data_IF_579558178386
#
_entry.id   IF_579558178386
#
_cell.length_a   1.000
_cell.length_b   1.000
_cell.length_c   1.000
_cell.angle_alpha   90.00
_cell.angle_beta   90.00
_cell.angle_gamma   90.00
#
_symmetry.space_group_name_H-M   'P 1'
#
loop_
_entity.id
_entity.type
_entity.pdbx_description
1 polymer ?
#
# COMPACT_ATOMS: atom_id res chain seq x y z
N UNK A 1 38.31 19.44 3.59
CA UNK A 1 39.36 18.04 3.80
C UNK A 1 38.50 17.10 4.03
N UNK A 2 38.71 16.47 2.86
CA UNK A 2 37.64 15.22 2.58
C UNK A 2 37.80 14.32 3.86
N UNK A 3 36.53 13.57 4.43
CA UNK A 3 36.40 12.46 5.37
C UNK A 3 35.33 11.77 4.68
N UNK A 4 36.04 10.36 4.18
CA UNK A 4 35.37 9.23 3.89
C UNK A 4 34.26 8.73 5.38
N UNK A 5 33.21 8.12 4.72
CA UNK A 5 32.17 7.89 5.16
C UNK A 5 32.56 6.61 5.00
N UNK A 6 33.05 5.84 5.88
CA UNK A 6 32.91 4.36 6.34
C UNK A 6 31.93 3.60 6.43
N UNK A 7 31.15 2.83 5.64
CA UNK A 7 30.32 2.13 5.48
C UNK A 7 30.60 1.15 6.79
N UNK A 8 29.79 1.22 7.86
CA UNK A 8 29.93 -0.11 8.62
C UNK A 8 29.13 -1.23 7.90
N UNK A 9 29.80 -1.74 7.38
CA UNK A 9 29.80 -3.02 7.11
C UNK A 9 29.34 -4.36 8.40
N UNK A 10 27.94 -4.27 8.40
CA UNK A 10 27.67 -5.22 9.46
C UNK A 10 27.99 -6.78 9.40
N UNK A 11 28.92 -6.86 9.65
CA UNK A 11 29.50 -8.48 10.05
C UNK A 11 28.48 -9.72 10.16
N UNK A 12 27.88 -9.99 9.26
CA UNK A 12 26.88 -11.25 9.89
C UNK A 12 27.79 -12.46 10.71
N UNK A 13 27.26 -12.61 11.78
CA UNK A 13 27.88 -13.78 12.51
C UNK A 13 27.04 -14.72 11.49
N UNK A 14 28.14 -15.60 11.14
CA UNK A 14 27.25 -16.80 10.32
C UNK A 14 27.16 -17.77 11.47
N UNK A 15 26.08 -17.72 12.44
CA UNK A 15 25.53 -18.61 13.12
C UNK A 15 25.70 -19.69 12.49
N UNK A 16 26.10 -20.99 12.37
CA UNK A 16 26.16 -21.85 11.83
C UNK A 16 25.35 -22.83 13.19
N UNK A 17 24.26 -23.11 12.66
CA UNK A 17 23.32 -23.97 12.98
C UNK A 17 23.36 -24.85 12.20
N UNK A 18 23.67 -26.39 12.33
CA UNK A 18 23.84 -27.36 11.80
C UNK A 18 22.24 -27.72 11.35
N UNK A 19 21.63 -27.22 10.36
CA UNK A 19 19.95 -27.51 10.14
C UNK A 19 20.06 -28.71 9.53
N UNK A 20 18.94 -29.30 10.17
CA UNK A 20 18.66 -31.34 9.20
C UNK A 20 18.50 -30.53 7.91
N UNK A 21 18.87 -30.98 7.32
CA UNK A 21 18.46 -30.94 5.95
C UNK A 21 16.62 -31.88 5.72
N UNK A 22 16.05 -30.37 5.63
CA UNK A 22 14.68 -30.80 5.58
C UNK A 22 14.04 -31.35 4.01
N UNK A 23 13.51 -32.15 3.57
CA UNK A 23 13.03 -32.18 2.80
C UNK A 23 12.35 -31.62 1.76
N UNK A 24 13.03 -30.81 1.03
CA UNK A 24 12.20 -29.92 0.01
C UNK A 24 11.97 -30.54 -1.02
N UNK A 25 10.41 -30.30 -0.89
CA UNK A 25 9.80 -31.03 -2.24
C UNK A 25 9.33 -29.92 -3.36
N UNK A 26 9.26 -30.60 -4.31
CA UNK A 26 9.16 -29.75 -5.90
C UNK A 26 7.92 -30.06 -6.39
N UNK A 27 7.68 -28.94 -7.03
CA UNK A 27 6.66 -29.10 -8.14
C UNK A 27 7.01 -28.59 -9.28
N UNK A 28 7.29 -29.42 -10.33
CA UNK A 28 7.50 -29.23 -11.92
C UNK A 28 7.00 -28.93 -12.89
N UNK A 29 5.43 -29.67 -12.24
CA UNK A 29 4.18 -29.52 -13.40
C UNK A 29 3.23 -29.07 -12.87
N UNK A 30 2.08 -29.04 -13.56
CA UNK A 30 0.86 -28.91 -13.53
C UNK A 30 -0.17 -29.22 -12.29
N UNK A 31 -0.50 -28.59 -10.84
CA UNK A 31 -1.49 -29.80 -10.03
C UNK A 31 -2.56 -28.75 -10.19
N UNK A 32 -3.36 -29.38 -9.89
CA UNK A 32 -5.04 -28.85 -9.67
C UNK A 32 -5.70 -28.97 -8.31
N UNK A 33 -4.51 -29.64 -7.98
CA UNK A 33 -4.88 -30.42 -5.88
C UNK A 33 -4.49 -29.18 -4.61
N UNK A 34 -4.86 -28.66 -4.01
CA UNK A 34 -4.24 -28.28 -2.77
C UNK A 34 -3.40 -29.06 -2.33
N UNK A 35 -1.91 -27.97 -1.94
CA UNK A 35 -0.80 -28.35 -1.22
C UNK A 35 -0.99 -27.91 0.27
N UNK A 36 -0.15 -28.71 1.27
CA UNK A 36 -0.13 -28.15 2.73
C UNK A 36 1.28 -28.61 3.06
N UNK A 37 2.35 -27.97 3.31
CA UNK A 37 3.41 -28.23 4.06
C UNK A 37 3.52 -29.15 5.30
N UNK A 38 2.38 -29.03 5.81
CA UNK A 38 2.30 -30.23 7.07
C UNK A 38 2.46 -31.50 6.34
N UNK A 39 2.00 -31.85 5.08
CA UNK A 39 2.01 -32.96 4.49
C UNK A 39 2.48 -33.22 3.34
N UNK A 40 3.14 -32.23 2.89
CA UNK A 40 4.04 -32.35 1.34
C UNK A 40 4.91 -33.30 1.83
N UNK A 41 5.61 -33.64 2.34
CA UNK A 41 6.89 -35.00 2.23
C UNK A 41 6.10 -36.26 2.16
N UNK A 42 4.94 -36.86 1.52
CA UNK A 42 4.56 -37.78 2.02
C UNK A 42 3.79 -38.67 2.93
N UNK A 43 3.19 -37.46 3.26
CA UNK A 43 2.34 -37.68 4.63
C UNK A 43 3.36 -36.64 5.92
N UNK A 44 4.31 -36.53 5.70
CA UNK A 44 5.25 -35.29 6.83
C UNK A 44 5.27 -34.13 5.89
N UNK A 45 5.59 -33.23 6.92
CA UNK A 45 6.08 -31.75 6.76
C UNK A 45 7.40 -31.57 6.24
N UNK A 46 7.52 -30.60 5.44
CA UNK A 46 8.71 -30.23 4.43
C UNK A 46 8.94 -28.75 3.69
N UNK A 47 9.74 -28.71 3.26
CA UNK A 47 9.68 -27.37 2.49
C UNK A 47 9.06 -27.56 1.26
N UNK A 48 8.64 -26.35 0.40
CA UNK A 48 7.67 -25.77 -0.97
C UNK A 48 8.22 -25.43 -1.32
N UNK A 49 9.00 -26.08 -2.74
CA UNK A 49 9.64 -25.18 -4.02
C UNK A 49 8.13 -24.95 -5.17
N UNK A 50 7.71 -24.41 -5.66
CA UNK A 50 7.16 -24.35 -6.99
C UNK A 50 8.16 -23.65 -7.75
N UNK A 51 8.60 -25.11 -9.15
CA UNK A 51 9.53 -24.01 -9.84
C UNK A 51 8.49 -23.37 -11.20
N UNK A 52 9.73 -23.00 -11.88
CA UNK A 52 9.31 -22.02 -12.82
C UNK A 52 8.13 -22.60 -14.04
N UNK A 53 8.63 -23.94 -14.18
CA UNK A 53 7.82 -24.90 -15.17
C UNK A 53 6.17 -25.40 -13.90
N UNK A 54 6.12 -25.58 -12.79
CA UNK A 54 5.08 -26.00 -12.17
C UNK A 54 4.48 -24.90 -12.27
N UNK A 55 3.13 -25.70 -11.81
CA UNK A 55 1.93 -24.89 -11.12
C UNK A 55 0.94 -25.05 -10.28
N UNK A 56 0.02 -24.41 -9.53
CA UNK A 56 -0.74 -25.09 -8.65
C UNK A 56 -2.24 -24.00 -9.07
N UNK A 57 -3.06 -24.52 -9.77
CA UNK A 57 -4.48 -24.00 -10.25
C UNK A 57 -5.66 -24.78 -9.71
N UNK A 58 -6.49 -24.01 -8.61
CA UNK A 58 -7.67 -24.55 -7.47
C UNK A 58 -8.65 -23.68 -8.31
N UNK A 59 -10.01 -24.47 -8.22
CA UNK A 59 -11.17 -23.90 -8.46
C UNK A 59 -12.30 -23.42 -7.12
N UNK A 60 -11.40 -23.28 -5.76
CA UNK A 60 -11.70 -23.29 -4.55
C UNK A 60 -10.71 -23.28 -3.56
N UNK A 61 -10.91 -22.31 -2.32
CA UNK A 61 -9.90 -22.52 -1.29
C UNK A 61 -9.14 -22.30 -1.41
N UNK A 62 -7.82 -22.57 -0.95
CA UNK A 62 -5.83 -22.43 -0.61
C UNK A 62 -5.49 -23.10 -1.90
N UNK A 63 -4.45 -22.79 -2.85
CA UNK A 63 -3.67 -23.43 -3.60
C UNK A 63 -2.63 -23.74 -2.80
N UNK A 64 -1.89 -23.35 -2.10
CA UNK A 64 -0.95 -23.70 -0.83
C UNK A 64 -1.32 -23.32 0.29
N UNK A 65 -0.69 -23.97 1.36
CA UNK A 65 -1.28 -23.70 2.54
C UNK A 65 0.30 -24.21 3.69
N UNK A 66 0.56 -22.80 4.15
CA UNK A 66 2.15 -22.73 5.08
C UNK A 66 1.73 -23.09 5.93
N UNK A 67 1.38 -24.49 6.97
CA UNK A 67 0.38 -24.75 8.03
C UNK A 67 1.68 -25.19 9.32
N UNK A 68 2.87 -25.64 8.79
CA UNK A 68 3.86 -26.07 9.79
C UNK A 68 5.21 -25.32 9.61
N UNK A 69 6.42 -25.47 10.41
CA UNK A 69 7.37 -24.44 10.23
C UNK A 69 8.59 -25.16 9.23
N UNK A 70 8.03 -24.44 8.14
CA UNK A 70 8.85 -24.70 7.14
C UNK A 70 8.47 -23.87 6.00
N UNK A 71 9.18 -23.81 4.85
CA UNK A 71 9.39 -22.41 3.79
C UNK A 71 8.40 -23.06 2.40
N UNK A 72 8.11 -22.01 1.74
CA UNK A 72 7.54 -21.74 0.67
C UNK A 72 8.14 -20.94 -0.40
N UNK A 73 8.49 -21.30 -1.68
CA UNK A 73 8.94 -20.65 -2.39
C UNK A 73 8.47 -21.00 -3.93
N UNK A 74 8.36 -19.74 -4.55
CA UNK A 74 7.03 -19.62 -5.90
C UNK A 74 8.00 -19.16 -6.93
N UNK A 75 8.11 -20.03 -7.60
CA UNK A 75 9.24 -19.45 -8.58
C UNK A 75 8.40 -19.65 -10.07
N UNK A 76 7.06 -20.55 -10.11
CA UNK A 76 6.12 -20.97 -10.87
C UNK A 76 4.85 -20.24 -11.04
N UNK A 77 3.65 -20.98 -11.36
CA UNK A 77 2.10 -20.32 -11.05
C UNK A 77 1.47 -20.89 -10.39
N UNK A 78 0.82 -20.02 -10.08
CA UNK A 78 -0.40 -20.38 -9.01
C UNK A 78 -1.79 -19.82 -8.74
N UNK A 79 -2.47 -19.85 -9.01
CA UNK A 79 -3.74 -19.30 -9.15
C UNK A 79 -5.23 -20.05 -9.24
N UNK A 80 -6.33 -19.73 -9.77
CA UNK A 80 -7.39 -19.57 -9.51
C UNK A 80 -8.07 -18.71 -11.00
N UNK A 81 -9.16 -19.60 -11.89
CA UNK A 81 -10.48 -18.80 -12.62
C UNK A 81 -11.19 -18.83 -12.45
N UNK A 82 -11.60 -17.92 -12.28
CA UNK A 82 -13.39 -17.45 -12.40
C UNK A 82 -13.71 -18.25 -10.97
N UNK A 83 -12.95 -18.22 -9.95
CA UNK A 83 -14.03 -18.72 -8.76
C UNK A 83 -13.39 -17.63 -7.27
N UNK A 84 -14.77 -17.84 -6.68
CA UNK A 84 -14.30 -16.92 -5.24
C UNK A 84 -14.40 -17.48 -4.24
N UNK A 85 -13.86 -16.50 -3.90
CA UNK A 85 -13.28 -17.05 -2.14
C UNK A 85 -11.98 -18.01 -2.20
N UNK A 86 -10.96 -17.75 -3.44
CA UNK A 86 -9.65 -18.16 -3.03
C UNK A 86 -8.75 -17.95 -2.95
N UNK A 87 -8.01 -18.30 -2.34
CA UNK A 87 -6.55 -17.81 -2.26
C UNK A 87 -5.26 -18.40 -2.34
N UNK A 88 -4.44 -17.48 -2.94
CA UNK A 88 -2.90 -18.36 -3.54
C UNK A 88 -2.35 -18.79 -2.49
N UNK A 89 -1.64 -18.36 -1.69
CA UNK A 89 -0.66 -19.08 -0.20
C UNK A 89 -1.62 -18.27 0.83
N UNK A 90 -2.23 -19.30 1.33
CA UNK A 90 -2.25 -19.22 3.10
C UNK A 90 -1.35 -19.53 4.01
N UNK A 91 -1.27 -18.90 5.04
CA UNK A 91 -0.30 -18.76 5.93
C UNK A 91 -0.48 -18.79 7.42
N UNK A 92 -0.42 -19.61 7.70
CA UNK A 92 -1.40 -20.28 8.95
C UNK A 92 -0.44 -19.37 10.27
N UNK A 93 -0.83 -18.20 11.08
CA UNK A 93 -0.19 -17.99 12.29
C UNK A 93 0.01 -19.17 12.98
N UNK A 94 1.00 -18.85 14.08
CA UNK A 94 1.75 -19.97 15.21
C UNK A 94 2.82 -20.64 14.63
N UNK A 95 3.13 -20.41 13.14
CA UNK A 95 3.97 -21.35 12.35
C UNK A 95 5.22 -20.30 12.48
N UNK A 96 6.37 -21.31 12.16
CA UNK A 96 7.55 -20.23 11.86
C UNK A 96 7.90 -20.98 10.72
N UNK A 97 8.64 -19.82 9.62
CA UNK A 97 8.73 -20.23 7.93
C UNK A 97 9.61 -18.91 7.23
N UNK A 98 9.22 -19.15 6.70
CA UNK A 98 9.14 -17.90 5.53
C UNK A 98 8.41 -18.38 4.00
N UNK A 99 8.18 -16.93 3.20
CA UNK A 99 7.40 -17.19 2.43
C UNK A 99 7.75 -16.00 1.26
N UNK A 100 8.40 -16.72 -0.17
CA UNK A 100 9.19 -15.69 -1.11
C UNK A 100 8.50 -16.10 -2.44
N UNK A 101 7.93 -15.42 -2.75
CA UNK A 101 7.06 -15.19 -4.35
C UNK A 101 8.16 -14.88 -5.43
N UNK A 102 8.86 -14.90 -6.05
CA UNK A 102 9.44 -14.69 -7.70
C UNK A 102 8.81 -15.25 -9.07
N UNK A 103 7.41 -15.89 -8.64
CA UNK A 103 6.91 -16.25 -9.62
C UNK A 103 5.62 -15.64 -10.17
N UNK A 104 4.51 -16.06 -10.26
CA UNK A 104 2.69 -15.45 -10.31
C UNK A 104 2.12 -15.88 -9.62
N UNK A 105 1.01 -15.09 -8.74
CA UNK A 105 0.12 -15.66 -8.35
C UNK A 105 -1.55 -14.85 -8.87
N UNK A 106 -2.02 -15.25 -9.94
CA UNK A 106 -3.14 -15.06 -10.35
C UNK A 106 -4.45 -15.97 -9.87
N UNK A 107 -5.34 -14.51 -9.47
CA UNK A 107 -6.74 -14.82 -8.95
C UNK A 107 -7.33 -14.19 -9.90
N UNK A 108 -7.92 -14.63 -11.13
CA UNK A 108 -8.49 -13.73 -11.98
C UNK A 108 -10.26 -14.25 -12.42
N UNK A 109 -10.93 -13.47 -13.00
CA UNK A 109 -12.14 -14.19 -13.58
C UNK A 109 -12.25 -13.82 -14.87
N UNK A 110 -13.21 -14.40 -15.79
CA UNK A 110 -13.43 -14.26 -17.18
C UNK A 110 -14.26 -12.66 -17.45
N UNK A 111 -15.13 -12.19 -16.74
CA UNK A 111 -15.78 -10.94 -16.92
C UNK A 111 -15.55 -10.48 -17.63
N UNK A 112 -16.16 -9.52 -18.39
CA UNK A 112 -15.44 -8.59 -19.79
C UNK A 112 -16.73 -7.26 -19.13
N UNK A 113 -16.23 -6.66 -19.31
CA UNK A 113 -17.33 -5.67 -19.34
C UNK A 113 -17.51 -5.20 -20.98
N UNK A 114 -18.96 -4.13 -20.86
CA UNK A 114 -19.67 -3.91 -22.58
C UNK A 114 -19.91 -2.47 -22.48
N UNK A 115 -19.79 -1.80 -23.59
CA UNK A 115 -20.33 -0.82 -24.27
C UNK A 115 -21.93 -0.76 -24.07
N UNK A 116 -22.65 -0.41 -22.90
CA UNK A 116 -24.59 -0.69 -22.77
C UNK A 116 -24.79 0.35 -23.54
N UNK A 117 -24.42 1.42 -23.68
CA UNK A 117 -24.89 3.32 -24.14
C UNK A 117 -24.22 3.24 -25.26
N UNK A 118 -22.83 2.65 -26.06
CA UNK A 118 -22.21 2.75 -27.21
C UNK A 118 -21.90 4.38 -27.16
N UNK A 119 -21.10 4.97 -26.08
CA UNK A 119 -20.63 6.21 -26.27
C UNK A 119 -19.17 6.65 -26.21
N UNK A 120 -18.45 5.05 -26.33
CA UNK A 120 -17.53 4.61 -26.41
C UNK A 120 -16.54 4.67 -25.38
N UNK A 121 -16.74 4.47 -24.16
CA UNK A 121 -16.20 3.86 -23.17
C UNK A 121 -17.29 2.30 -22.56
N UNK A 122 -16.70 1.71 -21.50
CA UNK A 122 -17.32 0.33 -20.83
C UNK A 122 -18.06 0.70 -20.11
N UNK A 123 -19.23 0.04 -19.73
CA UNK A 123 -19.98 0.36 -18.34
C UNK A 123 -19.49 -0.81 -17.42
N UNK A 124 -20.47 -0.51 -16.15
CA UNK A 124 -20.41 -1.51 -15.02
C UNK A 124 -19.08 -1.75 -14.51
N UNK A 125 -19.65 -2.54 -13.14
CA UNK A 125 -18.24 -2.89 -12.52
C UNK A 125 -16.92 -3.25 -13.08
N UNK A 126 -15.68 -2.95 -12.39
CA UNK A 126 -14.06 -3.20 -13.14
C UNK A 126 -14.27 -4.77 -12.52
N UNK A 127 -15.03 -5.58 -11.70
CA UNK A 127 -15.02 -6.76 -11.58
C UNK A 127 -15.97 -7.04 -10.82
N UNK A 128 -16.51 -8.45 -10.80
CA UNK A 128 -17.47 -8.79 -10.41
C UNK A 128 -17.61 -10.29 -9.44
N UNK A 129 -16.48 -11.16 -9.49
CA UNK A 129 -16.20 -11.96 -8.49
C UNK A 129 -15.59 -11.18 -7.42
N UNK A 130 -15.44 -12.33 -6.25
CA UNK A 130 -15.14 -11.44 -4.84
C UNK A 130 -14.40 -12.49 -3.59
N UNK A 131 -13.86 -12.04 -2.65
CA UNK A 131 -13.08 -12.25 -1.74
C UNK A 131 -11.96 -12.91 -2.12
N UNK A 132 -11.12 -12.90 -2.90
CA UNK A 132 -9.96 -13.56 -3.33
C UNK A 132 -8.71 -13.00 -2.50
N UNK A 133 -7.90 -13.69 -2.13
CA UNK A 133 -6.59 -13.01 -1.90
C UNK A 133 -5.14 -13.70 -2.19
N UNK A 134 -4.08 -13.03 -2.63
CA UNK A 134 -3.00 -13.27 -3.57
C UNK A 134 -2.15 -14.06 -2.09
N UNK A 135 -1.95 -13.45 -0.94
CA UNK A 135 -0.86 -14.12 0.25
C UNK A 135 -2.03 -13.79 1.45
N UNK A 136 -2.95 -14.59 2.06
CA UNK A 136 -3.02 -14.40 3.43
C UNK A 136 -2.60 -14.84 4.31
N UNK A 137 -2.51 -14.17 5.91
CA UNK A 137 -2.16 -14.65 6.90
C UNK A 137 -2.97 -14.68 8.01
N UNK A 138 -3.51 -15.80 7.92
CA UNK A 138 -4.74 -15.76 9.30
C UNK A 138 -4.20 -16.92 10.31
N UNK A 139 -5.31 -16.96 11.10
CA UNK A 139 -4.84 -17.43 12.71
C UNK A 139 -4.83 -16.48 13.99
N UNK A 140 -5.15 -17.54 15.17
CA UNK A 140 -5.25 -16.98 16.19
C UNK A 140 -3.82 -16.21 17.29
N UNK A 141 -2.70 -16.72 16.52
CA UNK A 141 -1.58 -16.19 17.02
C UNK A 141 -0.48 -15.54 15.92
N UNK A 142 0.26 -14.67 15.85
CA UNK A 142 0.81 -14.30 14.64
C UNK A 142 2.29 -15.49 14.25
N UNK A 143 2.17 -15.01 12.74
CA UNK A 143 3.48 -16.07 11.92
C UNK A 143 4.59 -15.49 12.05
N UNK A 144 5.67 -16.81 12.53
CA UNK A 144 7.35 -15.61 12.89
C UNK A 144 7.85 -16.32 11.37
N UNK A 145 8.63 -14.99 11.20
CA UNK A 145 8.72 -15.39 9.60
C UNK A 145 9.18 -14.25 8.47
N UNK A 146 9.37 -13.81 7.62
CA UNK A 146 9.57 -13.00 6.51
C UNK A 146 8.73 -13.67 5.02
N UNK A 147 8.12 -12.54 4.84
CA UNK A 147 7.20 -12.40 3.71
C UNK A 147 7.54 -11.35 2.45
N UNK A 148 8.07 -12.13 1.43
CA UNK A 148 8.59 -11.45 0.77
C UNK A 148 7.69 -11.68 -1.02
N UNK A 149 7.65 -10.72 -1.73
CA UNK A 149 7.17 -10.37 -3.13
C UNK A 149 8.22 -9.82 -3.61
N UNK A 150 9.26 -10.61 -4.56
CA UNK A 150 10.43 -10.53 -5.03
C UNK A 150 10.79 -9.64 -6.06
N UNK A 151 11.80 -9.29 -6.62
CA UNK A 151 11.47 -8.61 -7.90
C UNK A 151 10.90 -9.18 -9.09
N UNK A 152 11.29 -10.56 -9.36
CA UNK A 152 10.43 -11.21 -10.00
C UNK A 152 8.67 -11.60 -9.73
N UNK A 153 8.57 -11.30 -8.60
CA UNK A 153 7.60 -11.90 -8.04
C UNK A 153 6.23 -10.93 -9.00
N UNK A 154 5.11 -11.60 -9.03
CA UNK A 154 3.82 -10.98 -9.54
C UNK A 154 2.64 -11.37 -8.64
N UNK A 155 1.46 -10.27 -7.84
CA UNK A 155 0.04 -10.91 -7.77
C UNK A 155 -0.57 -10.02 -8.13
N UNK A 156 -1.83 -10.69 -9.10
CA UNK A 156 -3.07 -10.38 -9.65
C UNK A 156 -3.88 -11.04 -8.67
N UNK A 157 -4.57 -10.17 -8.73
CA UNK A 157 -6.05 -10.85 -7.91
C UNK A 157 -7.52 -9.77 -8.63
N UNK A 158 -7.97 -10.05 -9.27
CA UNK A 158 -9.66 -9.50 -10.00
C UNK A 158 -10.74 -9.86 -9.25
N UNK A 159 -11.37 -9.22 -8.46
CA UNK A 159 -12.41 -9.43 -7.60
C UNK A 159 -12.94 -8.07 -6.48
N UNK A 160 -13.97 -8.39 -5.97
CA UNK A 160 -14.44 -6.96 -5.06
C UNK A 160 -13.62 -7.97 -3.89
N UNK A 161 -14.06 -6.52 -2.96
CA UNK A 161 -13.41 -7.37 -0.95
C UNK A 161 -12.29 -8.24 -1.48
N UNK A 162 -11.33 -7.83 -2.28
CA UNK A 162 -10.04 -9.02 -2.32
C UNK A 162 -8.95 -8.44 -2.05
N UNK A 163 -8.09 -9.15 -1.55
CA UNK A 163 -6.49 -7.87 -1.68
C UNK A 163 -5.41 -8.76 -2.31
N UNK A 164 -4.43 -8.10 -2.76
CA UNK A 164 -3.13 -8.90 -3.24
C UNK A 164 -2.67 -9.55 -1.91
N UNK A 165 -2.02 -8.46 -0.60
CA UNK A 165 -1.62 -9.82 0.44
C UNK A 165 -2.48 -9.07 1.75
N UNK A 166 -2.71 -9.92 2.99
CA UNK A 166 -3.70 -9.69 3.89
C UNK A 166 -2.96 -10.27 4.89
N UNK A 167 -2.60 -9.07 6.00
CA UNK A 167 -2.25 -10.16 7.61
C UNK A 167 -3.47 -9.97 8.84
N UNK A 168 -3.92 -11.00 8.87
CA UNK A 168 -4.97 -10.82 9.86
C UNK A 168 -4.32 -11.71 11.35
N UNK A 169 -3.88 -12.74 11.05
CA UNK A 169 -2.86 -12.89 12.62
C UNK A 169 -2.06 -12.33 13.52
N UNK A 170 -1.50 -11.81 12.86
CA UNK A 170 -0.34 -11.32 13.12
C UNK A 170 1.33 -11.31 12.20
N UNK A 171 1.82 -10.68 12.37
CA UNK A 171 3.72 -11.12 11.71
C UNK A 171 4.73 -10.71 12.47
N UNK A 172 5.34 -11.83 13.23
CA UNK A 172 6.93 -11.54 13.53
C UNK A 172 7.94 -11.95 13.00
N UNK A 173 7.99 -10.89 11.38
CA UNK A 173 9.05 -10.72 10.97
C UNK A 173 8.58 -9.45 9.57
N UNK A 174 9.43 -9.54 8.49
CA UNK A 174 9.16 -8.13 7.64
C UNK A 174 8.20 -8.85 6.76
N UNK A 175 7.99 -7.61 6.12
CA UNK A 175 7.23 -7.79 4.65
C UNK A 175 7.36 -6.96 3.42
N UNK A 176 7.81 -7.57 2.33
CA UNK A 176 8.93 -7.04 1.48
C UNK A 176 8.05 -7.25 -0.18
N UNK A 177 7.50 -5.94 -0.02
CA UNK A 177 7.03 -6.09 -1.74
C UNK A 177 7.92 -5.21 -2.89
N UNK A 178 9.05 -6.30 -3.33
CA UNK A 178 9.88 -5.75 -4.65
C UNK A 178 9.19 -6.19 -6.16
N UNK A 179 8.32 -6.93 -6.05
CA UNK A 179 7.50 -7.68 -7.37
C UNK A 179 6.36 -6.68 -7.26
N UNK A 180 5.18 -6.33 -8.22
CA UNK A 180 4.35 -6.20 -8.40
C UNK A 180 3.32 -6.75 -7.97
N UNK A 181 2.17 -6.26 -7.45
CA UNK A 181 0.64 -5.96 -6.72
C UNK A 181 0.02 -5.72 -7.58
N UNK A 182 -1.48 -6.18 -8.33
CA UNK A 182 -2.06 -5.51 -8.70
C UNK A 182 -3.73 -5.92 -8.62
N UNK A 183 -4.76 -5.39 -8.00
CA UNK A 183 -5.77 -5.35 -7.57
C UNK A 183 -6.91 -4.32 -8.08
N UNK A 184 -7.85 -5.00 -8.76
CA UNK A 184 -8.82 -4.95 -9.78
C UNK A 184 -10.53 -5.47 -9.12
N UNK A 185 -11.11 -4.35 -8.92
CA UNK A 185 -12.48 -4.63 -8.06
C UNK A 185 -12.25 -3.55 -7.02
N UNK A 186 -13.41 -3.46 -6.54
CA UNK A 186 -14.48 -2.53 -5.57
C UNK A 186 -14.16 -2.87 -4.19
N UNK A 187 -13.69 -2.04 -3.17
CA UNK A 187 -13.93 -2.70 -1.74
C UNK A 187 -12.19 -3.22 -1.46
N UNK A 188 -11.21 -3.19 -2.37
CA UNK A 188 -10.39 -4.17 -2.55
C UNK A 188 -8.91 -3.29 -1.96
N UNK A 189 -7.82 -4.25 -1.72
CA UNK A 189 -6.63 -3.97 -1.01
C UNK A 189 -5.14 -4.08 -1.99
N UNK A 190 -4.79 -3.69 -2.04
CA UNK A 190 -3.20 -3.86 -2.65
C UNK A 190 -2.40 -4.67 -1.74
N UNK A 191 -2.24 -3.91 -0.56
CA UNK A 191 -1.49 -4.88 0.58
C UNK A 191 -2.37 -4.14 2.21
N UNK A 192 -2.79 -4.98 2.74
CA UNK A 192 -4.15 -5.00 3.86
C UNK A 192 -3.28 -5.67 5.49
N UNK A 193 -3.01 -4.81 6.29
CA UNK A 193 -2.42 -4.53 7.61
C UNK A 193 -3.90 -5.09 8.66
N UNK A 194 -4.23 -5.68 8.85
CA UNK A 194 -4.62 -6.01 9.58
C UNK A 194 -5.19 -6.56 11.30
N UNK A 195 -3.54 -7.31 11.18
CA UNK A 195 -3.00 -8.23 12.30
C UNK A 195 -1.49 -7.22 12.77
N UNK A 196 -0.75 -7.00 13.68
CA UNK A 196 -0.19 -6.44 14.27
C UNK A 196 1.39 -6.93 13.47
N UNK A 197 2.52 -6.00 13.05
CA UNK A 197 3.38 -6.33 12.57
C UNK A 197 4.52 -6.04 13.37
N UNK A 198 5.54 -7.19 13.54
CA UNK A 198 6.34 -6.80 14.56
C UNK A 198 7.81 -7.00 13.64
N UNK A 199 7.95 -6.03 12.84
CA UNK A 199 8.92 -5.57 11.85
C UNK A 199 8.59 -4.92 10.99
N UNK A 200 9.71 -4.54 9.69
CA UNK A 200 9.39 -3.48 8.60
C UNK A 200 8.42 -4.06 7.78
N UNK A 201 7.62 -3.56 6.92
CA UNK A 201 7.31 -3.00 5.82
C UNK A 201 7.92 -1.95 4.87
N UNK A 202 8.30 -3.48 3.72
CA UNK A 202 9.21 -2.29 2.63
C UNK A 202 8.18 -2.23 1.52
N UNK A 203 8.18 -1.36 0.85
CA UNK A 203 7.64 -1.67 -0.69
C UNK A 203 8.82 -0.71 -1.36
N UNK A 204 9.53 -1.83 -2.50
CA UNK A 204 10.55 -1.50 -3.05
C UNK A 204 9.91 -1.24 -4.79
N UNK A 205 8.94 -2.41 -4.90
CA UNK A 205 8.24 -2.25 -6.10
C UNK A 205 6.92 -1.34 -6.46
N UNK A 206 6.07 -2.30 -6.92
CA UNK A 206 4.82 -1.82 -7.18
C UNK A 206 3.36 -2.16 -6.55
N UNK A 207 2.63 -1.45 -6.25
CA UNK A 207 1.10 -1.72 -5.76
C UNK A 207 0.39 -0.53 -6.48
N UNK A 208 -0.66 -1.79 -7.09
CA UNK A 208 -1.57 -0.87 -7.76
C UNK A 208 -3.02 -1.27 -7.73
N UNK A 209 -4.23 -0.18 -7.42
CA UNK A 209 -5.67 -0.67 -7.25
C UNK A 209 -6.38 0.01 -7.79
N UNK A 210 -7.17 -0.83 -8.77
CA UNK A 210 -8.32 0.77 -9.16
C UNK A 210 -9.79 -0.28 -8.57
N UNK A 211 -10.40 0.48 -8.08
CA UNK A 211 -11.92 0.08 -7.90
C UNK A 211 -12.37 0.99 -7.00
N UNK A 212 -13.92 0.90 -6.47
CA UNK A 212 -14.42 2.26 -5.84
C UNK A 212 -13.78 1.79 -4.13
N UNK A 213 -13.50 2.40 -3.46
CA UNK A 213 -13.34 2.79 -2.36
C UNK A 213 -12.25 1.73 -1.90
N UNK A 214 -11.02 0.99 -3.14
CA UNK A 214 -10.18 0.53 -2.59
C UNK A 214 -8.92 1.13 -2.37
N UNK A 215 -8.53 0.93 -1.69
CA UNK A 215 -6.86 1.43 -1.16
C UNK A 215 -5.98 0.59 -1.52
N UNK A 216 -4.63 0.93 -1.74
CA UNK A 216 -3.40 0.32 -2.50
C UNK A 216 -2.71 -0.13 -1.11
N UNK A 217 -2.39 0.50 0.25
CA UNK A 217 -1.55 0.29 1.11
C UNK A 217 -2.65 0.66 2.23
N UNK A 218 -3.12 -0.40 3.38
CA UNK A 218 -3.87 -0.07 4.30
C UNK A 218 -2.91 -0.52 5.33
N UNK A 219 -3.26 0.33 6.08
CA UNK A 219 -2.47 0.10 7.72
C UNK A 219 -3.54 0.07 9.07
N UNK A 220 -4.12 -1.04 9.33
CA UNK A 220 -5.59 -1.23 10.12
C UNK A 220 -4.72 -1.72 12.15
N UNK A 221 -3.66 -2.33 11.89
CA UNK A 221 -3.07 -2.98 13.10
C UNK A 221 -1.68 -2.05 12.87
N UNK A 222 -1.10 -2.11 14.27
CA UNK A 222 -0.08 -1.18 15.04
C UNK A 222 0.63 -2.28 13.78
N UNK A 223 2.01 -1.65 13.80
CA UNK A 223 3.56 -1.63 12.72
C UNK A 223 4.15 -1.72 13.55
N UNK A 224 5.40 -2.24 14.63
CA UNK A 224 6.30 -1.83 15.20
C UNK A 224 7.86 -1.59 14.46
N UNK A 225 8.16 -1.81 13.30
CA UNK A 225 9.01 -1.56 12.78
C UNK A 225 8.89 0.13 12.08
N UNK A 226 9.10 0.19 10.91
CA UNK A 226 8.91 1.54 10.03
C UNK A 226 8.10 0.79 8.78
N UNK A 227 7.54 1.97 8.08
CA UNK A 227 6.94 1.68 6.43
C UNK A 227 7.61 2.20 6.27
N UNK A 228 8.28 1.36 4.78
CA UNK A 228 8.78 2.80 3.41
C UNK A 228 8.38 2.22 2.53
N UNK A 229 8.69 3.06 1.60
CA UNK A 229 8.11 3.14 0.04
C UNK A 229 9.33 3.79 -0.63
N UNK A 230 10.30 3.00 -1.30
CA UNK A 230 10.49 3.38 -2.63
C UNK A 230 9.99 3.22 -4.12
N UNK A 231 9.06 2.40 -4.14
CA UNK A 231 8.71 1.87 -5.08
C UNK A 231 7.51 3.06 -5.59
N UNK A 232 6.28 1.81 -6.50
CA UNK A 232 4.95 2.81 -6.92
C UNK A 232 3.63 2.51 -5.97
N UNK A 233 2.83 3.09 -5.25
CA UNK A 233 1.86 3.10 -4.53
C UNK A 233 0.30 3.86 -5.66
N UNK A 234 -0.31 2.98 -6.31
CA UNK A 234 -1.59 3.72 -6.80
C UNK A 234 -2.55 3.47 -6.05
N UNK A 235 -3.76 4.37 -6.03
CA UNK A 235 -4.82 4.09 -6.09
C UNK A 235 -5.97 4.99 -7.73
N UNK A 236 -6.87 4.39 -8.04
CA UNK A 236 -7.98 4.89 -8.47
C UNK A 236 -9.41 3.84 -8.23
N UNK A 237 -10.26 4.80 -8.15
CA UNK A 237 -11.90 4.90 -8.72
C UNK A 237 -12.38 4.75 -10.12
N UNK A 238 -11.57 5.56 -11.01
CA UNK A 238 -11.73 6.25 -12.19
C UNK A 238 -11.70 5.16 -13.21
N UNK A 239 -12.52 4.97 -14.23
CA UNK A 239 -12.02 4.00 -15.39
C UNK A 239 -10.87 4.49 -16.11
N UNK A 240 -10.63 5.58 -16.62
CA UNK A 240 -9.35 6.78 -17.22
C UNK A 240 -9.25 7.34 -16.03
N UNK A 241 -7.48 7.38 -16.21
CA UNK A 241 -6.33 7.85 -15.80
C UNK A 241 -5.84 9.39 -16.62
N UNK A 242 -6.46 9.48 -17.43
CA UNK A 242 -6.10 10.76 -18.51
C UNK A 242 -7.79 11.69 -18.32
N UNK A 243 -7.68 13.33 -18.04
CA UNK A 243 -8.70 13.81 -18.10
C UNK A 243 -9.33 13.98 -20.12
N UNK A 244 -10.68 13.37 -20.07
CA UNK A 244 -11.02 14.09 -21.73
C UNK A 244 -11.08 15.32 -21.80
N UNK A 245 -10.84 15.98 -23.12
CA UNK A 245 -10.28 17.29 -23.02
C UNK A 245 -11.55 18.29 -23.31
N UNK A 246 -12.28 17.65 -24.06
CA UNK A 246 -13.76 18.17 -24.29
C UNK A 246 -14.85 18.19 -23.27
N UNK A 247 -15.53 19.40 -23.19
CA UNK A 247 -16.16 19.09 -21.93
C UNK A 247 -18.14 18.02 -22.58
N UNK A 248 -17.46 17.92 -24.43
CA UNK A 248 -18.77 17.33 -24.53
C UNK A 248 -18.56 15.84 -24.02
N UNK A 249 -17.35 15.14 -24.27
CA UNK A 249 -16.43 13.90 -24.24
C UNK A 249 -16.73 13.53 -22.59
N UNK A 250 -16.50 14.88 -21.84
CA UNK A 250 -16.82 14.17 -20.39
C UNK A 250 -18.21 13.95 -20.07
N UNK A 251 -19.19 14.85 -20.46
CA UNK A 251 -20.65 14.26 -20.29
C UNK A 251 -20.85 13.07 -20.60
N UNK A 252 -20.39 12.22 -21.64
CA UNK A 252 -20.41 10.71 -21.47
C UNK A 252 -20.03 9.65 -20.39
N UNK A 253 -18.87 10.29 -19.78
CA UNK A 253 -18.27 9.64 -18.29
C UNK A 253 -19.94 9.49 -17.66
N UNK A 254 -19.80 8.32 -17.06
CA UNK A 254 -21.04 7.63 -16.52
C UNK A 254 -20.78 7.76 -15.27
N UNK A 255 -21.27 6.94 -14.05
CA UNK A 255 -21.40 7.04 -12.26
C UNK A 255 -20.10 6.17 -12.27
N UNK A 256 -20.16 5.12 -12.79
CA UNK A 256 -19.01 3.94 -12.54
C UNK A 256 -17.49 4.43 -13.41
N UNK A 257 -17.35 4.96 -14.40
CA UNK A 257 -16.17 5.80 -14.58
C UNK A 257 -15.89 6.83 -13.83
N UNK A 258 -16.58 7.30 -13.30
CA UNK A 258 -16.29 8.37 -12.14
C UNK A 258 -16.35 7.89 -10.45
N UNK A 259 -16.35 6.54 -10.84
CA UNK A 259 -16.37 6.08 -9.40
C UNK A 259 -14.75 7.00 -8.34
N UNK A 260 -14.94 6.71 -7.10
CA UNK A 260 -14.37 7.45 -6.08
C UNK A 260 -13.66 5.77 -6.29
N UNK A 261 -11.91 5.99 -5.98
CA UNK A 261 -10.90 4.98 -5.22
C UNK A 261 -11.00 5.69 -3.70
N UNK A 262 -10.30 4.36 -3.16
CA UNK A 262 -9.86 4.58 -1.48
C UNK A 262 -8.39 5.50 -1.64
N UNK A 263 -7.78 5.61 -0.50
CA UNK A 263 -6.80 6.34 -0.28
C UNK A 263 -5.69 5.17 -0.74
N UNK A 264 -4.12 5.91 -1.37
CA UNK A 264 -3.33 5.08 -2.08
C UNK A 264 -2.73 5.07 -0.60
N UNK A 265 -2.41 5.56 0.04
CA UNK A 265 -1.90 5.03 1.75
C UNK A 265 -2.62 4.97 2.62
N UNK A 266 -3.50 4.61 3.29
CA UNK A 266 -4.68 4.68 4.57
C UNK A 266 -4.01 4.04 5.60
N UNK A 267 -3.22 5.26 6.68
CA UNK A 267 -3.12 4.41 8.15
C UNK A 267 -3.36 5.04 9.04
N UNK A 268 -4.42 3.84 10.07
CA UNK A 268 -5.55 3.50 10.77
C UNK A 268 -4.73 3.27 12.52
N UNK A 269 -3.38 2.49 12.32
CA UNK A 269 -2.94 2.20 13.23
C UNK A 269 -1.66 2.95 13.60
N UNK A 270 -0.71 2.59 14.60
CA UNK A 270 0.63 3.23 14.78
C UNK A 270 1.73 2.35 14.02
N UNK A 271 2.55 3.41 13.71
CA UNK A 271 3.55 2.94 12.74
C UNK A 271 4.70 3.59 14.68
N UNK A 272 5.87 2.59 14.37
CA UNK A 272 6.72 2.63 15.97
C UNK A 272 7.79 3.41 14.82
N UNK A 273 8.13 2.71 14.36
CA UNK A 273 9.12 3.52 13.34
C UNK A 273 8.96 4.61 11.86
N UNK A 274 7.71 5.09 12.02
CA UNK A 274 7.16 5.67 11.34
C UNK A 274 6.74 5.28 9.75
N UNK A 275 6.50 6.26 8.93
CA UNK A 275 6.53 6.20 7.70
C UNK A 275 7.45 7.57 6.42
N UNK A 276 7.84 6.70 5.74
CA UNK A 276 9.42 7.44 4.53
C UNK A 276 8.54 6.80 3.05
N UNK A 277 8.17 7.90 2.76
CA UNK A 277 8.07 7.65 0.94
C UNK A 277 9.39 8.26 0.25
N UNK A 278 10.47 7.02 0.83
CA UNK A 278 12.43 7.51 0.44
C UNK A 278 12.79 7.40 -1.08
N UNK A 279 14.08 7.33 -1.05
CA UNK A 279 14.93 8.01 -2.01
C UNK A 279 15.90 6.92 -2.05
N UNK A 280 16.24 5.90 -2.77
CA UNK A 280 17.44 4.98 -2.93
C UNK A 280 18.46 6.18 -3.67
N UNK A 281 19.80 5.91 -3.36
CA UNK A 281 20.56 6.57 -3.55
C UNK A 281 22.00 5.99 -4.76
N UNK A 282 22.49 6.23 -5.79
CA UNK A 282 23.53 5.52 -6.27
C UNK A 282 24.69 6.09 -5.66
N UNK A 283 25.74 5.48 -5.96
CA UNK A 283 26.92 5.08 -5.40
C UNK A 283 27.90 6.80 -5.40
N UNK A 284 27.08 8.09 -6.49
CA UNK A 284 27.54 9.56 -6.69
C UNK A 284 26.64 9.94 -5.74
N UNK A 285 25.60 9.49 -4.69
CA UNK A 285 24.60 10.03 -4.44
C UNK A 285 23.12 10.69 -4.92
N UNK A 286 23.37 10.26 -6.41
CA UNK A 286 21.84 10.96 -7.10
C UNK A 286 21.02 10.15 -6.74
N UNK A 287 19.85 10.24 -6.59
CA UNK A 287 18.34 9.86 -6.98
C UNK A 287 18.34 8.49 -8.31
N UNK A 288 18.61 6.87 -7.44
CA UNK A 288 18.53 6.31 -8.43
C UNK A 288 17.00 5.48 -8.54
N UNK A 289 16.50 5.53 -7.73
CA UNK A 289 14.74 5.11 -7.58
C UNK A 289 14.32 5.73 -6.48
N UNK A 290 13.40 6.74 -6.68
CA UNK A 290 12.36 7.83 -5.19
C UNK A 290 11.02 7.25 -5.27
N UNK A 291 9.94 6.81 -4.36
CA UNK A 291 8.93 6.59 -3.77
C UNK A 291 8.13 7.41 -4.96
N UNK A 292 6.78 6.89 -4.94
CA UNK A 292 6.00 7.69 -5.71
C UNK A 292 4.61 7.19 -5.08
N UNK A 293 3.86 8.01 -4.58
CA UNK A 293 2.23 7.60 -4.28
C UNK A 293 1.51 8.29 -4.90
N UNK A 294 0.32 8.15 -5.43
CA UNK A 294 -0.42 8.29 -5.88
C UNK A 294 -1.70 8.01 -6.02
N UNK A 295 -2.91 9.20 -5.45
CA UNK A 295 -4.03 9.04 -5.71
C UNK A 295 -5.17 9.83 -6.88
N UNK A 296 -5.99 8.94 -7.65
CA UNK A 296 -6.62 9.51 -8.06
C UNK A 296 -8.65 9.67 -7.84
N UNK A 297 -8.89 10.64 -7.91
CA UNK A 297 -10.34 10.73 -7.08
C UNK A 297 -10.25 11.61 -5.53
N UNK A 298 -11.24 11.57 -4.98
CA UNK A 298 -11.66 12.55 -4.06
C UNK A 298 -11.18 12.26 -2.93
N UNK A 299 -10.59 10.68 -2.46
CA UNK A 299 -9.47 9.76 -1.29
C UNK A 299 -8.69 10.73 -1.54
N UNK A 300 -7.75 10.83 -0.20
CA UNK A 300 -6.36 11.52 0.00
C UNK A 300 -5.43 10.09 -0.78
N UNK A 301 -4.38 10.95 -1.19
CA UNK A 301 -2.92 10.03 -1.52
C UNK A 301 -2.51 9.73 0.00
N UNK A 302 -2.51 10.28 0.81
CA UNK A 302 -2.29 9.41 2.03
C UNK A 302 -3.61 9.89 2.87
N UNK A 303 -3.91 9.18 3.49
CA UNK A 303 -4.89 9.40 4.91
C UNK A 303 -4.24 8.55 6.02
N UNK A 304 -4.41 9.80 7.00
CA UNK A 304 -3.44 9.04 8.50
C UNK A 304 -5.10 9.43 9.31
N UNK A 305 -5.60 8.40 10.35
CA UNK A 305 -6.55 8.67 11.02
C UNK A 305 -6.90 7.76 11.65
N UNK A 306 -7.10 8.81 12.86
CA UNK A 306 -7.33 7.32 14.32
C UNK A 306 -8.77 6.66 14.32
N UNK A 307 -9.26 6.54 12.93
CA UNK A 307 -10.86 6.47 12.85
C UNK A 307 -10.88 5.47 12.12
N UNK A 308 -10.14 4.72 11.38
CA UNK A 308 -10.66 3.79 10.22
C UNK A 308 -11.29 2.40 10.28
N UNK A 309 -10.70 1.37 11.33
CA UNK A 309 -11.02 0.14 12.32
C UNK A 309 -10.36 -0.43 13.46
N UNK A 310 -10.11 0.25 14.39
CA UNK A 310 -9.29 0.03 15.56
C UNK A 310 -10.27 -0.39 17.14
N UNK A 311 -9.97 -1.74 17.31
CA UNK A 311 -10.77 -2.69 18.86
C UNK A 311 -9.38 -2.10 19.59
N UNK A 312 -8.37 -1.46 19.56
CA UNK A 312 -7.70 -0.68 20.19
C UNK A 312 -7.71 0.65 20.53
N UNK A 313 -9.01 0.99 21.19
CA UNK A 313 -8.85 2.14 21.12
C UNK A 313 -7.82 3.62 22.12
N UNK A 314 -7.35 3.92 21.55
CA UNK A 314 -6.10 5.47 21.81
C UNK A 314 -6.09 6.18 20.63
N UNK A 315 -5.36 7.26 20.71
CA UNK A 315 -4.60 8.10 20.36
C UNK A 315 -3.12 7.35 19.08
N UNK A 316 -3.07 7.42 17.70
CA UNK A 316 -2.31 6.66 17.31
C UNK A 316 -1.37 7.39 17.04
N UNK A 317 -0.08 7.21 16.80
CA UNK A 317 1.44 7.46 16.37
C UNK A 317 2.23 7.35 15.66
N UNK A 318 2.40 8.25 14.42
CA UNK A 318 3.64 7.84 13.59
C UNK A 318 4.94 8.09 14.19
N UNK A 319 5.40 7.32 14.75
CA UNK A 319 7.10 7.64 15.88
C UNK A 319 7.89 8.22 14.62
N UNK A 320 8.89 8.58 15.35
CA UNK A 320 10.03 9.32 13.89
C UNK A 320 11.00 7.96 13.53
N UNK A 321 10.84 8.35 11.78
CA UNK A 321 11.81 7.52 11.60
C UNK A 321 13.62 7.87 11.29
N UNK A 322 13.72 8.54 12.04
CA UNK A 322 15.26 8.88 11.91
C UNK A 322 15.43 9.38 12.90
N UNK A 323 16.75 9.83 13.54
CA UNK A 323 17.25 10.88 14.40
C UNK A 323 17.35 11.80 14.58
N UNK A 324 16.93 12.48 15.62
CA UNK A 324 17.59 14.34 15.50
C UNK A 324 18.61 14.66 15.14
N UNK A 325 20.10 13.69 15.03
CA UNK A 325 21.23 13.93 14.88
C UNK A 325 21.43 13.84 12.81
N UNK A 326 20.86 13.47 12.74
CA UNK A 326 20.54 13.29 10.98
C UNK A 326 19.39 14.49 10.50
N UNK A 327 18.39 15.13 11.30
CA UNK A 327 17.86 15.66 10.61
C UNK A 327 16.33 15.12 10.01
N UNK A 328 16.20 13.84 10.81
CA UNK A 328 15.30 13.33 9.70
C UNK A 328 14.41 12.65 11.27
N UNK A 329 14.55 13.21 12.49
CA UNK A 329 13.35 12.70 13.38
C UNK A 329 11.92 13.11 13.20
N UNK A 330 11.57 12.39 11.97
CA UNK A 330 9.98 13.45 11.92
C UNK A 330 9.31 12.05 11.36
N UNK A 331 7.44 11.60 11.77
CA UNK A 331 6.31 10.36 11.93
C UNK A 331 6.81 10.64 10.19
N UNK A 332 6.30 11.41 9.52
CA UNK A 332 5.88 10.96 8.13
C UNK A 332 7.30 11.82 7.39
N UNK A 333 8.25 11.45 6.74
CA UNK A 333 9.46 11.82 5.62
C UNK A 333 8.89 11.58 4.07
N UNK A 334 8.79 12.36 2.99
CA UNK A 334 8.54 12.26 1.58
C UNK A 334 9.74 13.00 1.06
N UNK A 335 10.73 12.11 0.78
CA UNK A 335 11.97 12.35 -0.19
C UNK A 335 11.66 12.18 -1.70
N UNK A 336 10.30 11.70 -1.85
CA UNK A 336 10.05 11.11 -3.49
C UNK A 336 8.85 11.89 -3.62
N UNK A 337 7.84 11.82 -4.43
CA UNK A 337 6.47 11.96 -5.19
C UNK A 337 5.57 11.66 -4.37
N UNK A 338 4.45 12.86 -3.82
CA UNK A 338 3.10 12.32 -3.89
C UNK A 338 2.32 12.92 -4.49
N UNK A 339 1.20 12.47 -4.89
CA UNK A 339 0.16 12.91 -6.00
C UNK A 339 -1.02 12.62 -5.48
N UNK A 340 -2.19 13.68 -5.62
CA UNK A 340 -3.64 13.65 -5.82
C UNK A 340 -4.37 14.55 -6.97
N UNK A 341 -5.12 13.54 -7.92
CA UNK A 341 -5.46 14.15 -8.20
C UNK A 341 -7.02 14.14 -8.65
N UNK A 342 -8.02 15.09 -8.80
CA UNK A 342 -9.29 15.24 -8.97
C UNK A 342 -10.04 15.37 -10.02
N UNK A 343 -8.95 14.53 -11.11
CA UNK A 343 -9.00 13.96 -12.45
C UNK A 343 -10.21 15.13 -13.14
N UNK A 344 -11.27 14.31 -12.45
CA UNK A 344 -12.67 14.66 -13.35
C UNK A 344 -13.16 15.93 -12.55
N UNK A 345 -14.35 16.10 -13.36
CA UNK A 345 -14.58 17.71 -12.92
C UNK A 345 -15.54 17.59 -11.24
N UNK A 346 -15.65 18.52 -10.73
CA UNK A 346 -16.28 18.17 -9.30
C UNK A 346 -15.26 17.49 -8.30
N UNK A 347 -14.57 16.74 -8.74
CA UNK A 347 -13.62 15.88 -7.59
C UNK A 347 -12.29 16.65 -7.30
N UNK A 348 -12.54 16.87 -5.56
CA UNK A 348 -11.32 17.26 -5.28
C UNK A 348 -10.37 17.11 -4.85
N UNK A 349 -9.24 17.09 -4.51
CA UNK A 349 -7.94 16.44 -4.54
C UNK A 349 -7.68 16.20 -3.01
N UNK A 350 -6.76 15.88 -2.87
CA UNK A 350 -6.41 16.18 -1.17
C UNK A 350 -4.89 15.19 -1.38
N UNK A 351 -3.70 15.77 -0.96
CA UNK A 351 -2.60 14.65 -1.11
C UNK A 351 -1.70 13.97 0.35
N UNK A 352 -2.31 14.65 1.33
CA UNK A 352 -1.84 14.39 3.08
C UNK A 352 -3.10 14.83 3.54
N UNK A 353 -3.64 14.20 3.71
CA UNK A 353 -4.59 14.05 5.22
C UNK A 353 -4.60 13.58 6.41
N UNK A 354 -4.10 14.04 7.88
CA UNK A 354 -4.26 14.14 8.62
C UNK A 354 -5.14 14.57 9.74
N UNK A 355 -5.94 13.18 10.33
CA UNK A 355 -7.07 13.62 11.10
C UNK A 355 -7.28 12.81 12.05
N UNK A 356 -8.07 13.67 13.42
CA UNK A 356 -8.31 12.62 14.22
C UNK A 356 -9.85 11.96 13.90
N UNK A 357 -10.35 11.38 14.91
CA UNK A 357 -11.70 10.53 14.86
C UNK A 357 -12.44 10.77 16.04
N UNK A 358 -13.65 11.09 16.36
CA UNK A 358 -15.01 11.22 16.93
C UNK A 358 -15.12 9.62 17.11
N UNK A 359 -14.85 8.83 18.74
CA UNK A 359 -15.40 7.27 18.78
C UNK A 359 -16.07 8.02 19.96
N UNK A 360 -17.42 8.22 20.26
CA UNK A 360 -18.17 8.00 21.26
C UNK A 360 -18.10 9.54 21.75
N UNK A 361 -17.66 9.91 22.70
CA UNK A 361 -17.02 11.06 23.74
C UNK A 361 -16.00 11.51 23.46
N UNK A 362 -14.78 11.01 22.97
CA UNK A 362 -13.41 11.07 22.80
C UNK A 362 -13.34 11.23 21.73
N UNK A 363 -12.51 12.41 21.50
CA UNK A 363 -11.16 12.91 19.93
C UNK A 363 -10.20 12.44 20.05
N UNK A 364 -9.95 10.76 19.39
CA UNK A 364 -8.79 10.09 19.04
C UNK A 364 -8.03 11.06 18.13
N UNK A 365 -6.76 11.41 18.38
CA UNK A 365 -5.54 12.20 17.83
C UNK A 365 -5.19 11.02 16.77
N UNK A 366 -4.76 11.90 15.20
CA UNK A 366 -3.76 10.91 14.89
C UNK A 366 -2.33 12.13 14.63
N UNK A 367 -1.01 11.18 15.30
CA UNK A 367 0.13 12.21 15.93
C UNK A 367 1.25 11.61 14.88
N UNK A 368 1.98 12.74 14.13
CA UNK A 368 3.22 12.52 13.48
C UNK A 368 4.07 13.19 14.47
N UNK A 369 4.85 11.99 15.07
CA UNK A 369 6.13 13.01 15.91
C UNK A 369 7.04 13.88 15.11
N UNK A 370 7.31 15.01 15.91
CA UNK A 370 7.98 16.40 15.50
C UNK A 370 7.29 16.76 13.90
N UNK A 371 6.72 16.01 13.33
CA UNK A 371 5.74 16.28 12.30
C UNK A 371 5.84 15.60 10.92
N UNK A 372 6.17 16.68 9.75
CA UNK A 372 6.10 16.41 8.58
C UNK A 372 7.63 16.82 7.66
N UNK A 373 8.57 16.24 7.37
CA UNK A 373 9.55 16.61 6.39
C UNK A 373 9.62 16.30 5.27
N UNK A 374 9.16 17.30 4.41
CA UNK A 374 9.27 17.04 2.90
C UNK A 374 10.79 17.37 2.37
N UNK A 375 11.32 16.98 1.49
CA UNK A 375 12.92 16.80 0.11
C UNK A 375 12.21 16.78 -0.74
N UNK A 376 10.64 15.86 -0.83
CA UNK A 376 10.21 15.98 -2.18
C UNK A 376 9.59 17.05 -3.10
N UNK A 377 8.53 15.78 -3.37
CA UNK A 377 7.40 17.03 -3.93
C UNK A 377 5.94 16.63 -3.33
N UNK A 378 5.24 17.13 -3.27
CA UNK A 378 3.84 16.90 -2.90
C UNK A 378 2.97 17.57 -3.64
N UNK A 379 2.01 16.95 -4.79
CA UNK A 379 1.00 18.01 -5.68
C UNK A 379 -0.24 17.64 -5.64
N UNK A 380 -1.26 18.61 -5.31
CA UNK A 380 -2.73 18.45 -5.53
C UNK A 380 -3.17 18.68 -6.55
N UNK A 381 -4.07 18.36 -7.38
CA UNK A 381 -4.65 19.20 -8.75
C UNK A 381 -6.20 19.09 -8.94
N UNK A 382 -6.85 19.58 -8.86
CA UNK A 382 -8.10 19.36 -9.46
C UNK A 382 -8.69 20.36 -10.11
N UNK A 383 -9.99 19.51 -10.92
CA UNK A 383 -10.92 20.45 -12.19
C UNK A 383 -12.40 20.63 -11.40
N UNK A 384 -12.68 21.80 -11.28
CA UNK A 384 -14.09 22.20 -11.05
C UNK A 384 -14.03 22.16 -9.17
N UNK A 385 -13.61 22.09 -8.66
CA UNK A 385 -12.96 21.12 -7.16
C UNK A 385 -12.23 21.90 -6.34
N UNK A 386 -11.85 22.07 -5.26
CA UNK A 386 -11.25 22.41 -4.08
C UNK A 386 -9.71 21.47 -4.14
N UNK A 387 -8.91 21.75 -3.88
CA UNK A 387 -7.23 21.09 -3.70
C UNK A 387 -6.50 21.52 -2.28
N UNK A 388 -6.72 20.72 -1.40
CA UNK A 388 -5.93 20.65 -0.31
C UNK A 388 -4.52 19.68 -0.47
N UNK A 389 -3.02 20.22 -0.30
CA UNK A 389 -2.02 19.48 -0.52
C UNK A 389 -1.70 18.64 0.87
N UNK A 390 -1.51 19.68 1.77
CA UNK A 390 -1.21 18.88 2.80
C UNK A 390 -2.75 19.99 4.04
N UNK A 391 -3.28 18.89 4.56
CA UNK A 391 -4.26 19.08 5.29
C UNK A 391 -4.52 18.46 6.39
N UNK A 392 -3.79 18.92 7.68
CA UNK A 392 -4.71 19.11 9.35
C UNK A 392 -5.54 19.57 9.62
N UNK A 393 -6.44 18.55 9.38
CA UNK A 393 -7.48 18.47 10.18
C UNK A 393 -8.10 18.52 11.86
N UNK A 394 -9.33 18.31 11.87
CA UNK A 394 -9.50 18.27 13.71
C UNK A 394 -8.91 16.67 13.96
N UNK A 395 -8.00 16.93 15.19
CA UNK A 395 -7.33 16.11 15.95
C UNK A 395 -6.03 15.28 15.25
N UNK A 396 -5.84 16.01 13.79
CA UNK A 396 -4.70 15.38 13.63
C UNK A 396 -3.25 16.65 14.28
N UNK A 397 -2.35 15.91 14.38
CA UNK A 397 -1.19 16.88 14.89
C UNK A 397 0.10 16.55 14.02
N UNK A 398 0.71 17.71 13.73
CA UNK A 398 2.12 17.59 13.13
C UNK A 398 2.93 19.30 13.34
N UNK A 399 3.03 18.65 14.64
CA UNK A 399 4.46 19.94 15.17
C UNK A 399 5.07 20.41 14.48
N UNK A 400 5.88 20.25 13.63
CA UNK A 400 6.37 20.93 12.31
C UNK A 400 5.93 20.41 10.94
N UNK A 401 5.97 21.40 10.40
CA UNK A 401 6.25 21.12 8.73
C UNK A 401 7.52 22.10 7.69
N UNK A 402 8.41 20.72 7.79
CA UNK A 402 9.39 21.42 7.24
C UNK A 402 9.61 21.11 5.92
N UNK A 403 9.54 21.70 5.23
CA UNK A 403 9.97 21.74 3.43
C UNK A 403 10.77 22.76 2.83
N UNK A 404 12.00 21.65 2.54
CA UNK A 404 13.18 22.15 1.77
C UNK A 404 12.71 21.62 0.27
N UNK A 405 11.65 20.83 -0.36
CA UNK A 405 11.26 20.18 -1.05
C UNK A 405 9.73 21.24 -2.12
N UNK A 406 9.25 20.91 -2.78
CA UNK A 406 8.15 21.21 -3.41
C UNK A 406 6.46 20.97 -2.49
N UNK A 407 5.79 21.90 -2.24
CA UNK A 407 4.24 21.82 -1.64
C UNK A 407 3.45 22.40 -3.05
N UNK A 408 2.64 21.96 -3.34
CA UNK A 408 1.66 22.57 -4.42
C UNK A 408 0.34 21.77 -4.71
N UNK A 409 -0.32 22.99 -4.61
CA UNK A 409 -1.99 23.38 -5.03
C UNK A 409 -2.44 23.66 -6.61
N UNK A 410 -2.96 23.14 -7.24
CA UNK A 410 -3.58 23.79 -8.57
C UNK A 410 -4.72 23.19 -8.59
N UNK A 411 -5.97 24.61 -8.95
CA UNK A 411 -7.42 24.30 -8.99
C UNK A 411 -7.64 25.21 -10.52
N UNK A 412 -8.06 24.01 -11.65
CA UNK A 412 -8.45 25.00 -12.64
C UNK A 412 -10.25 25.32 -12.77
N UNK A 413 -10.85 26.02 -12.22
CA UNK A 413 -12.10 26.30 -12.15
C UNK A 413 -12.73 27.29 -12.70
N UNK A 414 -14.33 27.00 -13.01
CA UNK A 414 -14.88 28.50 -14.04
C UNK A 414 -16.23 28.51 -12.82
N UNK A 415 -16.14 28.03 -11.88
CA UNK A 415 -17.43 27.33 -11.10
C UNK A 415 -16.76 28.15 -9.71
N UNK A 416 -15.59 28.32 -9.03
CA UNK A 416 -15.25 28.04 -7.65
C UNK A 416 -14.28 27.02 -7.36
N UNK A 417 -14.15 27.07 -5.84
CA UNK A 417 -13.41 26.15 -5.18
C UNK A 417 -11.97 26.92 -4.78
N UNK A 418 -11.11 25.97 -4.01
CA UNK A 418 -10.25 26.63 -3.14
C UNK A 418 -8.72 26.05 -3.44
N UNK A 419 -7.41 26.44 -3.69
CA UNK A 419 -6.41 26.25 -3.76
C UNK A 419 -5.65 26.22 -2.57
N UNK A 420 -5.33 25.10 -1.96
CA UNK A 420 -4.57 25.44 -0.45
C UNK A 420 -3.36 24.19 -0.19
N UNK A 421 -2.75 25.20 -0.10
CA UNK A 421 -0.85 24.14 0.05
C UNK A 421 -0.92 23.32 1.50
N UNK A 422 -0.97 24.54 2.26
CA UNK A 422 -1.02 24.00 3.55
C UNK A 422 -2.18 24.71 4.46
N UNK A 423 -3.14 23.40 4.60
CA UNK A 423 -4.35 24.05 5.54
C UNK A 423 -4.34 23.01 6.64
N UNK A 424 -4.76 23.86 7.68
CA UNK A 424 -5.13 23.39 9.40
C UNK A 424 -6.23 24.20 9.61
N UNK A 425 -7.06 23.14 9.53
CA UNK A 425 -8.21 23.74 10.20
C UNK A 425 -8.98 23.42 11.83
N UNK A 426 -10.07 24.25 12.58
CA UNK A 426 -10.04 24.17 13.96
C UNK A 426 -9.98 22.51 14.15
N UNK A 427 -9.42 22.39 15.31
CA UNK A 427 -9.13 21.28 15.82
C UNK A 427 -7.60 20.73 15.59
N UNK A 428 -7.00 20.86 14.45
CA UNK A 428 -5.68 20.38 13.92
C UNK A 428 -4.61 21.42 14.59
N UNK A 429 -3.44 21.00 14.49
CA UNK A 429 -2.44 21.46 14.87
C UNK A 429 -1.12 21.53 14.41
N UNK A 430 -0.24 22.60 14.27
CA UNK A 430 0.94 22.82 13.56
C UNK A 430 1.33 24.09 13.89
N UNK A 431 2.43 23.66 14.63
CA UNK A 431 3.32 24.53 15.92
C UNK A 431 4.12 25.63 14.65
N UNK A 432 4.95 24.99 13.44
CA UNK A 432 5.67 25.61 12.90
C UNK A 432 5.92 25.06 11.84
N UNK A 433 5.50 26.18 11.14
CA UNK A 433 6.26 25.72 9.25
C UNK A 433 7.55 26.35 8.70
N UNK A 434 8.26 25.51 8.50
CA UNK A 434 9.96 26.34 8.00
C UNK A 434 9.43 26.10 6.79
N UNK A 435 9.80 26.63 5.71
CA UNK A 435 10.31 26.53 4.32
C UNK A 435 11.43 26.87 3.68
N UNK A 436 12.16 26.23 3.09
CA UNK A 436 13.30 26.48 2.69
C UNK A 436 13.04 25.87 0.84
N UNK A 437 12.33 25.55 0.47
CA UNK A 437 11.45 24.96 -0.54
C UNK A 437 10.48 25.81 -0.86
N UNK A 438 9.70 25.60 -1.67
CA UNK A 438 8.54 26.25 -2.57
C UNK A 438 7.01 25.32 -1.89
N UNK A 439 6.15 26.46 -1.29
CA UNK A 439 5.47 25.90 -1.16
C UNK A 439 4.37 27.41 -2.45
N UNK A 440 3.32 26.47 -2.98
CA UNK A 440 3.21 27.24 -4.03
C UNK A 440 1.24 26.60 -3.83
N UNK A 441 0.54 27.82 -4.08
CA UNK A 441 -0.93 27.45 -4.50
C UNK A 441 -1.49 28.60 -6.28
N UNK A 442 -2.08 27.53 -7.27
CA UNK A 442 -2.52 28.16 -8.43
C UNK A 442 -3.85 28.20 -8.49
N UNK A 443 -4.71 28.94 -8.77
CA UNK A 443 -6.31 28.89 -9.35
C UNK A 443 -6.16 29.32 -10.66
N UNK A 444 -6.32 28.64 -11.60
CA UNK A 444 -6.88 29.20 -13.30
C UNK A 444 -8.42 28.80 -13.20
N UNK A 445 -9.00 30.45 -13.83
CA UNK A 445 -10.25 30.75 -14.18
C UNK A 445 -10.18 30.14 -15.50
#
# INVERSE_FOLDING_TARGET
MLRNALLVSVAIPALALAGMARAQVEVSDERTTPIATSTVDGGSAGDLIIRSAGSVLVDSGAAITLDSDNTVTNEGTIGSNDADNTTGILISGGSTGAFTNSGSINLLEDFTPTDDDDDGDLDGPFATGTGRTGVLVEGSAPFTGDISNDTGGSITVEGTQSAGIRITAGLDGNLNNDGSVTVTGADGYGVHIAGTVNGDISNSGSISVKGANSIGLGIDADVNGAVSNTGTIGSTGFRETTRRNSATERAKLDADDLAAGGAAVSISASISGGFVNGTVLDANGNPSRSGQIASQGSAPAILVTAGLNGAAGNDITLGAVGSAADGRDFGLINDGTITASGLNDGFAATAISVQGAQVGNTLRRAILEHGILNSGTILGSSFEASTHTLWIRNGGVADTVSNSGTVRSTVVSQSGGEAVSVAVEAGGQVSTVSNTGAIEASYTG
#
